data_IF_389710493144
#
_entry.id   IF_389710493144
#
_cell.length_a   1.000
_cell.length_b   1.000
_cell.length_c   1.000
_cell.angle_alpha   90.00
_cell.angle_beta   90.00
_cell.angle_gamma   90.00
#
_symmetry.space_group_name_H-M   'P 1'
#
loop_
_entity.id
_entity.type
_entity.pdbx_description
1 polymer ?
#
# COMPACT_ATOMS: atom_id res chain seq x y z
N UNK A 1 -23.75 38.01 59.97
CA UNK A 1 -23.23 36.59 59.32
C UNK A 1 -24.31 36.68 58.03
N UNK A 2 -23.76 36.60 57.21
CA UNK A 2 -23.90 36.32 55.85
C UNK A 2 -23.14 35.57 54.78
N UNK A 3 -23.71 34.54 54.75
CA UNK A 3 -23.59 33.19 53.53
C UNK A 3 -23.74 33.63 52.46
N UNK A 4 -22.95 33.95 51.08
CA UNK A 4 -23.21 33.76 50.10
C UNK A 4 -22.66 32.59 49.53
N UNK A 5 -24.02 31.97 48.90
CA UNK A 5 -23.58 30.57 47.85
C UNK A 5 -23.36 30.54 46.64
N UNK A 6 -22.13 30.05 46.37
CA UNK A 6 -21.85 30.65 44.77
C UNK A 6 -22.17 29.07 44.60
N UNK A 7 -22.91 29.10 43.89
CA UNK A 7 -23.40 27.80 42.76
C UNK A 7 -22.14 27.86 41.49
N UNK A 8 -21.34 26.99 41.64
CA UNK A 8 -20.69 26.78 40.36
C UNK A 8 -21.15 25.78 39.63
N UNK A 9 -21.74 26.43 37.84
CA UNK A 9 -22.11 25.16 37.17
C UNK A 9 -20.90 24.87 36.03
N UNK A 10 -21.00 23.25 36.59
CA UNK A 10 -19.93 22.87 35.99
C UNK A 10 -20.49 22.60 34.98
N UNK A 11 -19.83 23.39 33.56
CA UNK A 11 -20.23 22.80 32.02
C UNK A 11 -19.48 21.63 31.82
N UNK A 12 -20.19 20.46 31.82
CA UNK A 12 -19.41 19.22 30.81
C UNK A 12 -19.35 19.74 29.85
N UNK A 13 -18.04 19.86 28.75
CA UNK A 13 -17.75 19.93 27.77
C UNK A 13 -17.63 18.17 27.06
N UNK A 14 -18.57 17.82 26.59
CA UNK A 14 -19.02 16.71 25.52
C UNK A 14 -17.57 16.86 24.71
N UNK A 15 -16.48 15.92 25.00
CA UNK A 15 -15.52 15.68 24.22
C UNK A 15 -16.38 15.04 23.23
N UNK A 16 -16.33 15.33 21.98
CA UNK A 16 -17.43 14.36 21.07
C UNK A 16 -15.74 13.98 20.93
N UNK A 17 -16.13 12.49 20.57
CA UNK A 17 -15.19 11.14 20.44
C UNK A 17 -14.73 11.49 18.97
N UNK A 18 -13.83 12.32 18.13
CA UNK A 18 -13.69 11.92 17.11
C UNK A 18 -13.23 10.20 17.06
N UNK A 19 -14.49 9.94 16.22
CA UNK A 19 -14.25 8.20 15.47
C UNK A 19 -13.30 8.61 14.53
N UNK A 20 -11.94 8.54 15.19
CA UNK A 20 -10.90 8.15 14.52
C UNK A 20 -11.49 6.71 13.91
N UNK A 21 -11.80 6.86 11.73
CA UNK A 21 -12.10 5.86 11.50
C UNK A 21 -10.67 4.77 11.02
N UNK A 22 -10.39 3.79 12.08
CA UNK A 22 -9.12 2.85 12.00
C UNK A 22 -10.06 1.81 10.95
N UNK A 23 -9.45 2.35 9.90
CA UNK A 23 -10.03 1.25 8.40
C UNK A 23 -10.24 -0.02 9.49
N UNK A 24 -11.33 -0.49 9.46
CA UNK A 24 -11.83 -1.58 9.74
C UNK A 24 -11.48 -3.21 9.13
N UNK A 25 -10.67 -3.50 8.90
CA UNK A 25 -10.13 -4.63 8.09
C UNK A 25 -10.63 -5.57 8.98
N UNK A 26 -11.14 -6.39 8.81
CA UNK A 26 -11.61 -8.10 9.36
C UNK A 26 -11.29 -9.07 8.83
N UNK A 27 -9.81 -9.25 8.59
CA UNK A 27 -9.67 -10.72 7.80
C UNK A 27 -9.81 -11.99 8.34
N UNK A 28 -10.32 -12.62 7.31
CA UNK A 28 -10.71 -13.87 7.90
C UNK A 28 -9.61 -14.82 8.60
N UNK A 29 -9.52 -15.98 9.16
CA UNK A 29 -8.53 -16.51 9.70
C UNK A 29 -8.01 -17.58 8.93
N UNK A 30 -8.54 -17.83 7.90
CA UNK A 30 -7.80 -18.45 6.70
C UNK A 30 -8.45 -18.54 5.26
N UNK A 31 -7.50 -18.51 4.46
CA UNK A 31 -8.35 -18.65 2.80
C UNK A 31 -7.94 -19.51 2.36
N UNK A 32 -8.44 -20.32 1.00
CA UNK A 32 -7.91 -21.10 0.26
C UNK A 32 -6.84 -20.72 -0.45
N UNK A 33 -5.56 -21.36 -0.29
CA UNK A 33 -4.16 -21.11 -1.05
C UNK A 33 -4.20 -21.07 -2.27
N UNK A 34 -3.78 -20.27 -3.33
CA UNK A 34 -4.21 -20.23 -4.61
C UNK A 34 -3.42 -20.90 -5.50
N UNK A 35 -3.29 -21.32 -6.61
CA UNK A 35 -2.11 -21.87 -7.74
C UNK A 35 -2.05 -20.54 -8.57
N UNK A 36 -0.11 -20.74 -8.49
CA UNK A 36 -0.13 -19.73 -9.69
C UNK A 36 0.87 -20.20 -10.04
N UNK A 37 0.85 -20.12 -11.50
CA UNK A 37 1.87 -20.06 -13.10
C UNK A 37 3.02 -19.15 -13.14
N UNK A 38 4.28 -19.87 -13.12
CA UNK A 38 5.25 -19.33 -13.52
C UNK A 38 5.07 -18.60 -15.04
N UNK A 39 4.72 -17.16 -14.92
CA UNK A 39 5.15 -16.36 -16.03
C UNK A 39 6.47 -16.06 -16.25
N UNK A 40 7.23 -16.86 -17.09
CA UNK A 40 8.48 -16.02 -17.32
C UNK A 40 9.35 -17.07 -16.82
N UNK A 41 10.76 -16.45 -17.22
CA UNK A 41 12.17 -17.49 -16.93
C UNK A 41 12.50 -17.45 -15.02
N UNK A 42 12.81 -18.07 -14.29
CA UNK A 42 13.23 -17.89 -13.41
C UNK A 42 15.30 -17.02 -13.64
N UNK A 43 15.10 -15.36 -12.48
CA UNK A 43 16.38 -15.06 -12.69
C UNK A 43 16.79 -14.83 -11.34
N UNK A 44 18.26 -15.91 -10.65
CA UNK A 44 18.52 -14.88 -9.62
C UNK A 44 19.71 -14.18 -9.80
N UNK A 45 19.70 -13.34 -9.09
CA UNK A 45 20.94 -12.28 -9.16
C UNK A 45 20.82 -11.00 -7.58
N UNK A 46 21.78 -10.81 -7.14
CA UNK A 46 22.18 -9.96 -5.77
C UNK A 46 21.16 -8.94 -6.24
N UNK A 47 20.24 -8.52 -4.69
CA UNK A 47 19.61 -7.79 -4.62
C UNK A 47 20.17 -6.51 -3.91
N UNK A 48 20.08 -5.61 -4.66
CA UNK A 48 20.28 -3.87 -4.59
C UNK A 48 19.67 -2.96 -3.94
N UNK A 49 18.32 -3.20 -3.63
CA UNK A 49 17.49 -2.52 -3.00
C UNK A 49 16.08 -2.82 -3.42
N UNK A 50 15.07 -2.28 -3.24
CA UNK A 50 13.90 -3.18 -2.79
C UNK A 50 12.25 -1.54 -3.51
N UNK A 51 11.18 -2.05 -4.39
CA UNK A 51 10.25 -1.59 -4.28
C UNK A 51 9.33 -1.21 -3.42
N UNK A 52 8.45 -0.57 -3.03
CA UNK A 52 7.01 -1.13 -2.28
C UNK A 52 6.44 -0.46 -2.82
N UNK A 53 5.45 -1.16 -3.83
CA UNK A 53 4.56 -0.79 -5.02
C UNK A 53 3.07 -0.90 -4.28
N UNK A 54 2.81 0.58 -3.94
CA UNK A 54 1.22 0.96 -3.56
C UNK A 54 -0.20 0.91 -4.18
N UNK A 55 -0.79 0.19 -4.61
CA UNK A 55 -1.81 0.31 -5.49
C UNK A 55 -3.15 1.16 -4.85
N UNK A 56 -3.70 2.46 -5.55
CA UNK A 56 -4.27 3.00 -4.76
C UNK A 56 -5.92 2.28 -4.91
N UNK A 57 -6.71 1.76 -4.01
CA UNK A 57 -7.53 0.72 -4.39
C UNK A 57 -8.97 1.54 -4.83
N UNK A 58 -9.07 3.03 -4.42
CA UNK A 58 -10.36 3.27 -5.31
C UNK A 58 -10.33 3.40 -6.77
N UNK A 59 -9.43 3.79 -7.32
CA UNK A 59 -9.16 3.44 -9.02
C UNK A 59 -8.85 2.35 -9.32
N UNK A 60 -8.71 1.42 -8.44
CA UNK A 60 -8.90 -0.13 -9.13
C UNK A 60 -10.18 -0.84 -8.92
N UNK A 61 -10.61 -0.19 -7.95
CA UNK A 61 -12.45 -0.51 -7.41
C UNK A 61 -12.91 -0.13 -8.29
N UNK A 62 -12.80 0.84 -9.11
CA UNK A 62 -13.98 2.47 -9.49
C UNK A 62 -15.15 1.10 -10.25
N UNK A 63 -14.37 -0.10 -11.27
CA UNK A 63 -15.57 -0.69 -12.22
C UNK A 63 -15.17 -2.21 -11.26
N UNK A 64 -15.54 -2.48 -10.36
CA UNK A 64 -14.92 -3.67 -9.62
C UNK A 64 -15.74 -3.94 -8.41
N UNK A 65 -16.80 -2.76 -8.13
CA UNK A 65 -17.46 -3.25 -6.80
C UNK A 65 -18.08 -4.17 -6.79
N UNK A 66 -19.02 -4.82 -7.61
CA UNK A 66 -19.73 -6.19 -8.12
C UNK A 66 -19.19 -7.55 -7.92
N UNK A 67 -17.65 -7.40 -8.29
CA UNK A 67 -17.12 -8.41 -9.00
C UNK A 67 -16.88 -9.69 -7.73
N UNK A 68 -17.16 -10.78 -7.51
CA UNK A 68 -17.34 -11.55 -6.46
C UNK A 68 -15.36 -11.80 -6.27
N UNK A 69 -14.90 -12.10 -7.12
CA UNK A 69 -13.00 -11.44 -7.12
C UNK A 69 -12.76 -10.70 -6.76
N UNK A 70 -13.16 -9.97 -6.95
CA UNK A 70 -12.73 -8.33 -6.06
C UNK A 70 -13.19 -7.97 -4.48
N UNK A 71 -14.30 -8.52 -4.57
CA UNK A 71 -14.95 -8.36 -3.43
C UNK A 71 -14.32 -8.11 -2.23
N UNK A 72 -13.45 -8.76 -1.71
CA UNK A 72 -12.60 -8.22 -0.58
C UNK A 72 -11.96 -7.50 -0.45
N UNK A 73 -11.74 -6.44 -1.61
CA UNK A 73 -10.84 -4.88 -1.47
C UNK A 73 -11.95 -4.28 -2.20
N UNK A 74 -12.91 -4.70 -2.54
CA UNK A 74 -14.17 -3.27 -3.54
C UNK A 74 -15.21 -3.17 -3.09
N UNK A 75 -15.85 -4.04 -2.03
CA UNK A 75 -17.06 -4.48 -2.10
C UNK A 75 -17.44 -3.56 -1.00
N UNK A 76 -16.46 -2.80 -0.26
CA UNK A 76 -16.71 -2.34 1.36
C UNK A 76 -17.29 -3.15 2.10
N UNK A 77 -17.87 -4.05 1.86
CA UNK A 77 -18.51 -5.13 3.08
C UNK A 77 -17.38 -5.59 3.86
N UNK A 78 -16.28 -5.78 3.39
CA UNK A 78 -14.67 -6.19 4.36
C UNK A 78 -13.36 -5.21 4.34
N UNK A 79 -14.17 -4.30 4.60
CA UNK A 79 -12.89 -3.01 4.92
C UNK A 79 -12.95 -1.51 3.59
N UNK A 80 -12.74 -0.77 3.67
CA UNK A 80 -12.47 0.55 3.25
C UNK A 80 -11.05 0.37 2.74
N UNK A 81 -10.23 0.13 1.47
CA UNK A 81 -8.43 0.44 1.37
C UNK A 81 -8.46 1.38 0.66
N UNK A 82 -7.26 2.28 1.27
CA UNK A 82 -6.73 3.32 0.05
C UNK A 82 -5.65 3.03 -0.67
N UNK A 83 -4.76 3.01 0.19
CA UNK A 83 -3.05 2.42 -0.43
C UNK A 83 -3.34 1.57 -0.04
N UNK A 84 -3.10 0.44 -1.14
CA UNK A 84 -2.43 -0.92 -0.49
C UNK A 84 -1.77 -1.59 -1.16
N UNK A 85 -0.94 -2.46 -0.24
CA UNK A 85 0.37 -3.43 -1.02
C UNK A 85 -0.06 -4.06 -2.53
N UNK A 86 0.22 -3.35 -3.19
CA UNK A 86 0.56 -4.68 -4.54
C UNK A 86 1.65 -5.71 -4.36
N UNK A 87 2.82 -5.36 -3.97
CA UNK A 87 3.87 -6.45 -4.11
C UNK A 87 5.13 -5.44 -3.73
N UNK A 88 6.07 -6.03 -2.85
CA UNK A 88 7.63 -5.37 -2.09
C UNK A 88 8.51 -6.75 -3.24
N UNK A 89 9.60 -5.62 -4.12
CA UNK A 89 9.68 -6.18 -5.15
C UNK A 89 11.23 -5.91 -4.98
N UNK A 90 12.24 -7.17 -5.05
CA UNK A 90 13.77 -7.22 -4.57
C UNK A 90 14.15 -6.36 -6.27
N UNK A 91 15.05 -5.50 -6.44
CA UNK A 91 15.84 -4.93 -7.46
C UNK A 91 17.21 -5.81 -7.54
N UNK A 92 17.66 -5.80 -8.72
CA UNK A 92 19.50 -6.38 -9.26
C UNK A 92 19.65 -5.32 -9.38
N UNK A 93 21.06 -5.33 -10.08
CA UNK A 93 21.85 -4.24 -10.46
C UNK A 93 21.16 -3.73 -12.23
N UNK A 94 21.08 -4.95 -12.73
CA UNK A 94 20.81 -4.46 -14.41
C UNK A 94 19.13 -4.68 -14.51
N UNK A 95 18.34 -5.73 -13.25
CA UNK A 95 16.74 -6.04 -13.81
C UNK A 95 16.65 -6.55 -12.32
N UNK A 96 15.44 -7.46 -11.95
CA UNK A 96 15.33 -7.70 -10.90
C UNK A 96 15.04 -9.11 -10.86
N UNK A 97 15.39 -10.28 -9.88
CA UNK A 97 15.21 -11.35 -9.47
C UNK A 97 14.09 -11.56 -9.37
N UNK A 98 13.80 -12.63 -9.71
CA UNK A 98 12.20 -13.42 -9.72
C UNK A 98 12.42 -15.16 -10.07
N UNK A 99 10.68 -15.75 -9.53
CA UNK A 99 10.99 -16.75 -9.34
C UNK A 99 12.00 -17.78 -8.96
N UNK A 100 12.65 -17.45 -8.06
CA UNK A 100 13.99 -17.75 -7.56
C UNK A 100 13.66 -19.31 -6.37
N UNK A 101 12.20 -19.45 -5.58
CA UNK A 101 12.17 -20.19 -4.97
C UNK A 101 10.75 -20.76 -5.30
N UNK A 102 9.89 -20.37 -5.83
CA UNK A 102 8.76 -20.38 -6.22
C UNK A 102 7.79 -21.70 -6.15
N UNK A 103 8.25 -23.02 -6.10
CA UNK A 103 7.88 -23.91 -6.42
C UNK A 103 8.01 -24.56 -4.99
N UNK A 104 9.26 -24.48 -4.08
CA UNK A 104 9.74 -24.99 -2.98
C UNK A 104 8.89 -24.85 -1.82
N UNK A 105 8.59 -23.33 -1.66
CA UNK A 105 8.03 -23.31 -0.66
C UNK A 105 6.33 -22.34 -0.81
N UNK A 106 5.81 -22.44 -0.21
CA UNK A 106 3.97 -21.82 -0.66
C UNK A 106 3.68 -21.58 0.73
N UNK A 107 3.01 -20.19 0.74
CA UNK A 107 2.14 -20.12 1.73
C UNK A 107 1.29 -20.73 2.04
N UNK A 108 0.72 -21.17 3.73
CA UNK A 108 -0.73 -21.52 4.29
C UNK A 108 -1.59 -20.62 4.37
N UNK A 109 -2.79 -21.27 4.10
CA UNK A 109 -4.13 -20.36 3.94
C UNK A 109 -4.16 -18.95 5.41
N UNK A 110 -3.62 -19.65 6.26
CA UNK A 110 -3.47 -18.57 7.41
C UNK A 110 -2.37 -17.52 7.41
N UNK A 111 -1.31 -17.89 6.65
CA UNK A 111 -0.49 -16.42 6.23
C UNK A 111 -0.67 -15.22 4.95
N UNK A 112 -1.36 -16.39 4.40
CA UNK A 112 -2.58 -15.09 3.18
C UNK A 112 -3.28 -13.81 3.98
N UNK A 113 -4.39 -15.05 4.87
CA UNK A 113 -5.19 -14.06 5.36
C UNK A 113 -4.48 -13.01 6.26
N UNK A 114 -3.92 -13.51 6.74
CA UNK A 114 -2.89 -12.08 7.80
C UNK A 114 -2.33 -11.39 6.92
N UNK A 115 -2.03 -11.31 5.68
CA UNK A 115 -1.68 -10.34 4.54
C UNK A 115 -3.11 -9.58 4.04
N UNK A 116 -4.00 -9.75 4.50
CA UNK A 116 -5.43 -9.22 3.79
C UNK A 116 -5.70 -7.54 3.87
N UNK A 117 -5.20 -7.23 5.12
CA UNK A 117 -5.35 -6.12 5.51
C UNK A 117 -4.74 -5.19 4.87
N UNK A 118 -3.45 -5.54 4.17
CA UNK A 118 -2.69 -4.32 3.49
C UNK A 118 -2.46 -4.82 1.65
N UNK A 119 -3.06 -6.15 1.71
CA UNK A 119 -3.30 -6.69 0.11
C UNK A 119 -4.07 -7.72 0.57
N UNK A 120 -5.31 -7.08 -0.08
CA UNK A 120 -6.77 -7.62 0.29
C UNK A 120 -6.86 -8.49 -1.08
N UNK A 121 -5.77 -9.41 -1.47
CA UNK A 121 -5.94 -9.98 -2.32
C UNK A 121 -5.21 -11.43 -2.18
N UNK A 122 -5.55 -12.60 -1.67
CA UNK A 122 -4.35 -13.99 -1.54
C UNK A 122 -4.07 -14.16 -3.08
N UNK A 123 -4.69 -14.32 -4.01
CA UNK A 123 -4.20 -14.48 -5.30
C UNK A 123 -3.31 -13.53 -5.67
N UNK A 124 -3.42 -12.10 -5.30
CA UNK A 124 -2.07 -11.25 -5.35
C UNK A 124 -1.17 -11.73 -4.64
N UNK A 125 -1.20 -11.79 -3.02
CA UNK A 125 -0.29 -12.22 -1.80
C UNK A 125 0.53 -13.30 -2.44
N UNK A 126 -0.17 -14.19 -2.80
CA UNK A 126 0.78 -15.40 -3.30
C UNK A 126 1.75 -15.02 -4.90
N UNK A 127 0.92 -14.67 -5.56
CA UNK A 127 1.75 -14.41 -7.18
C UNK A 127 3.40 -13.60 -6.55
N UNK A 128 2.51 -12.47 -5.88
CA UNK A 128 4.00 -11.83 -5.17
C UNK A 128 5.05 -12.53 -4.52
N UNK A 129 4.43 -13.54 -3.15
CA UNK A 129 5.64 -14.40 -2.92
C UNK A 129 5.85 -15.43 -4.13
N UNK A 130 5.58 -15.86 -5.35
CA UNK A 130 6.25 -16.73 -5.86
C UNK A 130 6.99 -16.04 -6.38
N UNK A 131 6.69 -14.58 -7.32
CA UNK A 131 7.28 -14.25 -8.26
C UNK A 131 8.21 -13.50 -7.58
N UNK A 132 8.14 -12.81 -6.33
CA UNK A 132 9.26 -11.25 -5.89
C UNK A 132 9.65 -12.00 -4.72
N UNK A 133 9.40 -12.68 -3.72
CA UNK A 133 9.38 -12.73 -1.88
C UNK A 133 10.15 -13.92 -1.99
N UNK A 134 10.18 -15.44 -3.13
CA UNK A 134 11.11 -16.03 -2.77
C UNK A 134 12.46 -15.54 -3.30
N UNK A 135 12.59 -14.80 -3.92
CA UNK A 135 14.04 -14.13 -3.81
C UNK A 135 14.69 -13.24 -2.93
N UNK A 136 13.80 -12.89 -1.74
CA UNK A 136 14.58 -12.41 -0.81
C UNK A 136 14.31 -12.64 0.60
N UNK A 137 13.67 -13.48 0.73
CA UNK A 137 13.65 -14.35 1.70
C UNK A 137 13.22 -16.11 1.73
N UNK A 138 13.58 -16.47 2.54
CA UNK A 138 13.32 -18.00 2.88
C UNK A 138 12.36 -18.87 2.64
N UNK A 139 11.18 -18.12 3.73
CA UNK A 139 10.06 -18.14 3.78
C UNK A 139 9.00 -17.42 3.64
N UNK A 140 7.60 -17.36 3.03
CA UNK A 140 6.61 -16.40 3.11
C UNK A 140 6.25 -15.81 4.07
N UNK A 141 6.32 -16.34 5.31
CA UNK A 141 5.64 -15.27 6.40
C UNK A 141 6.74 -13.98 6.74
N UNK A 142 8.15 -15.05 6.57
CA UNK A 142 9.45 -13.59 6.67
C UNK A 142 9.06 -12.35 5.55
N UNK A 143 8.69 -12.61 4.37
CA UNK A 143 8.38 -11.57 3.11
C UNK A 143 7.19 -11.15 3.44
N UNK A 144 5.96 -11.51 4.15
CA UNK A 144 5.17 -10.97 4.44
C UNK A 144 4.92 -10.07 5.58
N UNK A 145 5.94 -10.43 6.74
CA UNK A 145 6.03 -9.80 7.60
C UNK A 145 6.51 -8.38 7.35
N UNK A 146 7.29 -8.43 6.42
CA UNK A 146 8.52 -7.14 6.12
C UNK A 146 7.37 -6.37 5.16
N UNK A 147 7.00 -6.55 4.48
CA UNK A 147 5.85 -5.57 3.70
C UNK A 147 4.69 -5.09 4.79
N UNK A 148 4.13 -5.65 5.61
CA UNK A 148 3.24 -5.35 6.61
C UNK A 148 4.11 -3.91 7.35
N UNK A 149 5.05 -4.43 8.22
CA UNK A 149 6.45 -3.37 9.05
C UNK A 149 6.35 -2.04 8.06
N UNK A 150 6.63 -2.01 6.36
CA UNK A 150 7.08 -1.43 5.54
C UNK A 150 5.90 -0.26 5.20
N UNK A 151 4.40 -1.38 4.99
CA UNK A 151 3.40 -0.58 5.00
C UNK A 151 2.41 0.38 6.43
N UNK A 152 3.25 -0.45 7.44
CA UNK A 152 2.37 0.30 9.04
C UNK A 152 3.26 1.04 9.26
N UNK A 153 4.86 1.71 8.45
CA UNK A 153 5.38 2.51 9.07
C UNK A 153 5.53 3.85 8.67
N UNK A 154 4.39 4.13 7.37
CA UNK A 154 3.92 4.86 6.51
C UNK A 154 3.09 5.75 7.17
N UNK A 155 2.77 6.91 7.08
CA UNK A 155 2.43 8.13 7.29
C UNK A 155 1.52 8.15 6.07
N UNK A 156 -0.21 8.09 5.61
CA UNK A 156 -0.62 8.41 4.43
C UNK A 156 -1.19 9.75 4.45
N UNK A 157 -1.15 10.42 3.36
CA UNK A 157 -1.76 11.40 2.96
C UNK A 157 -2.96 11.56 2.68
N UNK A 158 -3.87 12.41 2.79
CA UNK A 158 -5.12 12.58 2.54
C UNK A 158 -5.25 12.98 1.22
N UNK A 159 -5.36 11.46 0.08
CA UNK A 159 -5.43 11.60 -1.48
C UNK A 159 -6.65 12.06 -1.62
N UNK A 160 -7.62 11.66 -0.77
CA UNK A 160 -9.23 11.88 -1.32
C UNK A 160 -8.87 13.71 -1.26
N UNK A 161 -8.93 14.61 0.38
CA UNK A 161 -8.71 15.79 0.25
C UNK A 161 -8.29 16.06 -1.39
N UNK A 162 -6.66 15.67 -1.53
CA UNK A 162 -5.76 16.21 -2.47
C UNK A 162 -6.39 15.94 -3.59
N UNK A 163 -7.15 15.13 -3.78
CA UNK A 163 -8.05 14.69 -5.52
C UNK A 163 -8.86 16.30 -5.83
N UNK A 164 -9.52 17.25 -4.69
CA UNK A 164 -10.75 18.89 -4.98
C UNK A 164 -9.37 19.71 -4.89
N UNK A 165 -7.82 19.24 -5.35
CA UNK A 165 -7.44 20.63 -5.93
C UNK A 165 -7.11 20.65 -7.57
N UNK A 166 -7.46 22.04 -7.91
CA UNK A 166 -7.15 22.84 -9.28
C UNK A 166 -5.92 22.05 -9.41
N UNK A 167 -6.01 21.56 -10.75
CA UNK A 167 -4.47 21.78 -11.64
C UNK A 167 -3.78 20.61 -11.31
N UNK A 168 -4.48 19.46 -10.26
CA UNK A 168 -3.42 18.96 -9.66
C UNK A 168 -2.68 17.78 -10.38
N UNK A 169 -1.35 17.68 -10.11
CA UNK A 169 -0.10 16.99 -11.01
C UNK A 169 0.22 16.00 -9.89
N UNK A 170 1.72 15.09 -10.69
CA UNK A 170 2.27 14.60 -9.99
C UNK A 170 3.08 14.80 -8.73
N UNK A 171 3.60 15.92 -9.14
CA UNK A 171 4.52 16.80 -7.99
C UNK A 171 3.88 16.99 -6.86
N UNK A 172 2.35 17.47 -7.02
CA UNK A 172 1.76 17.93 -5.64
C UNK A 172 1.26 16.25 -5.12
N UNK A 173 1.19 15.25 -5.69
CA UNK A 173 1.34 14.02 -4.75
C UNK A 173 2.35 13.28 -4.24
N UNK A 174 3.60 13.64 -4.53
CA UNK A 174 4.78 13.37 -3.96
C UNK A 174 4.68 14.48 -2.74
N UNK A 175 4.58 15.97 -2.72
CA UNK A 175 4.48 16.95 -1.90
C UNK A 175 3.60 16.40 -0.89
N UNK A 176 2.28 15.72 -1.04
CA UNK A 176 1.22 15.28 0.00
C UNK A 176 2.26 14.21 0.70
N UNK A 177 2.66 13.22 0.12
CA UNK A 177 3.25 12.08 0.41
C UNK A 177 4.68 12.71 1.37
N UNK A 178 5.31 13.68 1.18
CA UNK A 178 6.52 14.41 1.61
C UNK A 178 5.98 14.54 3.08
N UNK A 179 5.39 15.97 2.77
CA UNK A 179 4.55 16.11 4.01
C UNK A 179 3.80 14.94 5.01
N UNK A 180 3.52 14.10 4.76
CA UNK A 180 3.16 13.15 5.77
C UNK A 180 4.07 12.47 6.36
N UNK A 181 5.36 11.88 5.34
CA UNK A 181 6.05 11.32 5.65
C UNK A 181 7.88 12.15 5.34
N UNK A 182 8.15 12.71 6.35
CA UNK A 182 9.12 14.18 6.34
C UNK A 182 10.88 13.38 5.80
N UNK A 183 10.86 11.82 6.03
CA UNK A 183 12.55 11.78 5.86
C UNK A 183 12.22 11.20 3.62
N UNK A 184 11.39 11.18 3.16
CA UNK A 184 11.27 11.01 1.78
C UNK A 184 11.59 12.16 1.20
N UNK A 185 12.19 12.51 -0.13
CA UNK A 185 12.27 12.83 -0.60
C UNK A 185 12.04 12.70 -2.80
N UNK A 186 11.34 13.54 -3.55
CA UNK A 186 10.86 13.28 -4.66
C UNK A 186 11.45 12.20 -5.45
N UNK A 187 13.07 12.17 -5.39
CA UNK A 187 13.20 11.20 -6.16
C UNK A 187 13.42 9.21 -5.09
N UNK A 188 12.78 9.54 -4.43
CA UNK A 188 12.29 8.11 -3.76
C UNK A 188 10.99 7.85 -4.38
N UNK A 189 10.00 8.50 -4.54
CA UNK A 189 8.85 8.54 -4.52
C UNK A 189 8.69 8.69 -6.22
N UNK A 190 7.67 7.11 -6.88
CA UNK A 190 7.22 7.26 -8.29
C UNK A 190 5.79 7.29 -8.23
N UNK A 191 5.18 8.14 -8.94
CA UNK A 191 3.78 8.70 -8.86
C UNK A 191 3.03 7.73 -10.32
N UNK A 192 2.55 6.70 -10.33
CA UNK A 192 1.92 6.25 -11.75
C UNK A 192 0.45 6.35 -11.60
N UNK A 193 0.73 7.05 -13.20
CA UNK A 193 -0.94 7.24 -13.68
C UNK A 193 -1.08 6.75 -14.65
N UNK A 194 -2.50 6.13 -14.41
CA UNK A 194 -2.87 5.02 -16.10
C UNK A 194 -2.50 6.26 -17.20
N UNK A 195 -2.97 5.48 -18.18
CA UNK A 195 -3.15 6.36 -19.37
C UNK A 195 -4.20 7.88 -19.71
N UNK A 196 -5.01 7.83 -18.85
CA UNK A 196 -5.86 8.87 -18.90
C UNK A 196 -5.55 9.77 -17.43
N UNK A 197 -4.55 9.44 -17.03
CA UNK A 197 -3.87 10.77 -16.04
C UNK A 197 -4.60 10.01 -14.19
N UNK A 198 -5.39 9.03 -13.80
CA UNK A 198 -5.48 8.42 -12.75
C UNK A 198 -4.52 7.98 -11.83
N UNK A 199 -4.38 8.19 -10.75
CA UNK A 199 -3.21 7.56 -10.01
C UNK A 199 -3.95 6.38 -9.70
N UNK A 200 -3.12 5.21 -10.16
CA UNK A 200 -2.76 3.96 -10.17
C UNK A 200 -2.20 2.87 -8.86
N UNK A 201 -1.13 3.38 -8.56
CA UNK A 201 -0.13 3.19 -7.94
C UNK A 201 1.14 4.32 -7.73
N UNK A 202 1.75 3.83 -6.33
CA UNK A 202 3.18 4.77 -5.87
C UNK A 202 4.37 3.98 -5.52
N UNK A 203 5.43 4.30 -5.87
CA UNK A 203 6.01 3.11 -5.91
C UNK A 203 7.25 3.74 -4.96
N UNK A 204 7.89 3.08 -3.76
CA UNK A 204 8.10 3.65 -2.99
C UNK A 204 9.87 2.77 -2.68
N UNK A 205 10.86 3.53 -3.11
CA UNK A 205 12.32 2.78 -3.26
C UNK A 205 12.88 2.96 -1.85
N UNK A 206 13.88 1.72 -1.41
CA UNK A 206 14.64 1.38 -0.50
C UNK A 206 15.92 0.75 -0.88
N UNK A 207 16.92 1.46 -0.41
CA UNK A 207 18.21 0.85 0.03
C UNK A 207 18.20 -0.63 0.53
N UNK A 208 19.18 -1.10 0.44
CA UNK A 208 19.42 -3.12 1.14
C UNK A 208 19.58 -2.61 2.97
N UNK A 209 19.40 -1.97 3.00
CA UNK A 209 19.61 -1.55 4.31
C UNK A 209 17.90 -0.80 5.19
N UNK A 210 16.91 -0.92 4.02
CA UNK A 210 15.24 -0.37 4.28
C UNK A 210 15.25 1.04 4.89
N UNK A 211 15.94 1.68 4.21
CA UNK A 211 16.03 3.26 4.44
C UNK A 211 15.55 3.67 2.64
N UNK A 212 14.73 4.39 2.75
CA UNK A 212 14.35 5.53 1.69
C UNK A 212 15.76 5.56 0.56
N UNK A 213 15.28 5.13 -0.68
CA UNK A 213 16.89 5.89 -1.60
C UNK A 213 15.85 5.49 -3.01
N UNK A 214 16.67 7.13 -3.70
CA UNK A 214 16.15 7.23 -5.14
C UNK A 214 15.66 5.64 -6.17
N UNK A 215 14.55 6.08 -6.25
CA UNK A 215 14.03 5.13 -7.79
C UNK A 215 15.03 4.99 -8.55
N UNK A 216 15.40 4.11 -9.10
CA UNK A 216 15.82 3.60 -9.88
C UNK A 216 15.42 3.68 -11.23
N UNK A 217 15.72 4.18 -12.77
CA UNK A 217 15.02 4.77 -14.04
C UNK A 217 13.97 4.07 -14.40
N UNK A 218 14.40 2.14 -14.21
CA UNK A 218 13.16 1.17 -14.25
C UNK A 218 11.94 1.20 -13.07
N UNK A 219 11.75 1.94 -12.14
CA UNK A 219 10.85 1.92 -11.64
C UNK A 219 10.12 3.70 -11.03
N UNK A 220 10.92 4.55 -12.00
CA UNK A 220 10.59 5.77 -12.41
C UNK A 220 9.03 5.93 -12.90
N UNK A 221 8.42 6.96 -12.08
CA UNK A 221 6.68 7.16 -12.70
C UNK A 221 6.76 8.33 -13.66
N UNK A 222 5.65 9.40 -13.29
CA UNK A 222 4.86 10.89 -14.53
C UNK A 222 6.09 11.82 -13.53
N UNK A 223 6.35 12.66 -14.31
CA UNK A 223 6.97 13.75 -14.33
C UNK A 223 6.19 14.53 -13.52
N UNK A 224 6.76 16.14 -12.60
CA UNK A 224 5.84 16.14 -11.54
C UNK A 224 4.83 17.38 -12.09
N UNK A 225 5.67 17.96 -13.19
CA UNK A 225 4.25 18.82 -14.03
C UNK A 225 2.90 18.22 -14.62
N UNK A 226 3.50 16.67 -14.63
CA UNK A 226 2.04 15.67 -15.37
C UNK A 226 1.07 15.88 -14.82
N UNK A 227 -0.15 15.86 -15.11
CA UNK A 227 -1.12 16.79 -15.27
C UNK A 227 -2.05 15.04 -14.22
N UNK A 228 -2.54 15.13 -13.31
CA UNK A 228 -3.03 14.06 -12.38
C UNK A 228 -4.29 14.04 -11.94
N UNK A 229 -5.40 12.87 -11.32
CA UNK A 229 -6.52 12.47 -11.12
C UNK A 229 -6.33 11.75 -9.81
N UNK A 230 -7.15 12.05 -9.14
CA UNK A 230 -7.28 10.72 -7.90
C UNK A 230 -8.45 10.24 -7.84
N UNK A 231 -8.98 9.11 -7.88
CA UNK A 231 -10.24 8.86 -7.99
C UNK A 231 -10.65 8.05 -6.38
N UNK A 232 -11.94 9.52 -6.42
CA UNK A 232 -13.09 9.24 -4.87
C UNK A 232 -13.87 8.12 -4.90
N UNK A 233 -14.04 7.68 -4.25
CA UNK A 233 -14.86 6.30 -3.59
C UNK A 233 -14.60 4.79 -3.07
N UNK A 234 -14.05 5.33 -1.41
CA UNK A 234 -14.40 3.82 -1.16
C UNK A 234 -15.67 3.30 -0.93
#
# INVERSE_FOLDING_TARGET
MRRIALALALGAALAGTASAQSYQCTPPRSVAVPGVAREGPTRAMPVTGYVLSLSWSPEFCRTRKDSPRHAQQCSGRKGSFGLIVHGLWPQGARSWPQWCAARNVRPTGAQLARQMCVQPSASLAMRQWAKHGSCMADRPDRYFRITRILHRSLDWPDLDRLSRKEGLNAGDIREAWMQANTNWRPEMIAVILNERGWLEELRLCYGRDWLPAACKRSARGAADDAPAKIWRGL
#
